data_IF_184476615964
#
_entry.id   IF_184476615964
#
_cell.length_a   1.000
_cell.length_b   1.000
_cell.length_c   1.000
_cell.angle_alpha   90.00
_cell.angle_beta   90.00
_cell.angle_gamma   90.00
#
_symmetry.space_group_name_H-M   'P 1'
#
loop_
_entity.id
_entity.type
_entity.pdbx_description
1 polymer ?
#
# COMPACT_ATOMS: atom_id res chain seq x y z
N UNK A 1 44.45 82.07 21.50
CA UNK A 1 43.64 81.49 22.90
C UNK A 1 43.57 80.58 22.67
N UNK A 2 43.83 79.67 24.23
CA UNK A 2 44.09 78.21 24.50
C UNK A 2 43.19 77.28 24.27
N UNK A 3 43.31 76.19 23.96
CA UNK A 3 42.97 74.54 24.13
C UNK A 3 42.17 74.71 25.07
N UNK A 4 40.89 73.64 25.56
CA UNK A 4 41.39 72.51 26.03
C UNK A 4 40.25 71.53 25.45
N UNK A 5 41.21 69.86 25.25
CA UNK A 5 40.58 68.91 25.70
C UNK A 5 39.09 67.71 25.37
N UNK A 6 39.60 66.81 24.60
CA UNK A 6 38.31 65.62 24.75
C UNK A 6 38.26 64.79 26.38
N UNK A 7 37.58 64.35 26.26
CA UNK A 7 37.16 62.99 25.65
C UNK A 7 35.15 62.36 25.96
N UNK A 8 34.80 61.45 25.39
CA UNK A 8 33.98 59.97 25.52
C UNK A 8 32.82 59.92 25.03
N UNK A 9 32.88 58.84 24.16
CA UNK A 9 31.46 57.86 24.09
C UNK A 9 30.71 57.39 23.05
N UNK A 10 31.43 56.67 23.03
CA UNK A 10 31.01 55.29 21.80
C UNK A 10 29.91 55.36 20.69
N UNK A 11 30.73 54.87 19.44
CA UNK A 11 30.12 53.90 18.02
C UNK A 11 28.69 54.51 17.17
N UNK A 12 29.23 54.57 16.22
CA UNK A 12 29.64 54.00 14.71
C UNK A 12 28.71 52.61 15.00
N UNK A 13 28.16 52.91 13.55
CA UNK A 13 27.78 53.16 12.25
C UNK A 13 26.86 52.32 11.40
N UNK A 14 26.37 53.01 10.67
CA UNK A 14 26.28 53.21 9.22
C UNK A 14 26.00 51.96 8.12
N UNK A 15 25.67 51.87 7.46
CA UNK A 15 25.74 50.45 6.41
C UNK A 15 24.85 49.84 5.98
N UNK A 16 23.59 49.85 4.93
CA UNK A 16 22.97 48.80 4.63
C UNK A 16 24.10 47.93 3.59
N UNK A 17 23.60 46.71 3.58
CA UNK A 17 22.78 46.21 2.33
C UNK A 17 22.12 44.92 2.63
N UNK A 18 21.07 44.46 1.05
CA UNK A 18 21.08 43.51 0.85
C UNK A 18 20.54 42.10 1.57
N UNK A 19 19.50 41.47 1.74
CA UNK A 19 19.22 39.89 1.28
C UNK A 19 18.60 39.41 2.20
N UNK A 20 17.26 38.69 2.08
CA UNK A 20 16.98 37.33 1.83
C UNK A 20 15.25 37.22 1.73
N UNK A 21 15.50 36.58 0.67
CA UNK A 21 14.06 35.39 0.45
C UNK A 21 13.75 34.46 1.65
N UNK A 22 12.29 35.17 2.07
CA UNK A 22 11.97 34.13 2.70
C UNK A 22 10.67 33.38 1.95
N UNK A 23 11.05 32.23 1.12
CA UNK A 23 10.25 31.13 0.88
C UNK A 23 8.99 30.84 2.01
N UNK A 24 7.57 31.06 1.62
CA UNK A 24 6.35 30.43 2.40
C UNK A 24 6.65 29.03 2.51
N UNK A 25 6.60 28.54 3.76
CA UNK A 25 6.49 27.00 3.43
C UNK A 25 4.74 26.69 3.43
N UNK A 26 4.19 26.60 2.20
CA UNK A 26 3.20 25.97 2.73
C UNK A 26 3.44 24.64 3.06
N UNK A 27 2.88 24.83 4.30
CA UNK A 27 2.42 23.37 5.17
C UNK A 27 1.28 22.75 4.54
N UNK A 28 1.15 22.26 3.15
CA UNK A 28 -0.29 21.79 2.97
C UNK A 28 -0.97 20.97 4.11
N UNK A 29 -1.95 21.53 4.52
CA UNK A 29 -2.66 20.26 5.74
C UNK A 29 -3.14 19.13 4.67
N UNK A 30 -2.55 17.87 5.30
CA UNK A 30 -3.52 16.37 4.43
C UNK A 30 -4.29 16.96 4.65
N UNK A 31 -5.29 16.38 3.66
CA UNK A 31 -6.65 16.02 3.83
C UNK A 31 -7.31 15.34 5.04
N UNK A 32 -8.57 15.35 5.01
CA UNK A 32 -8.91 15.19 6.81
C UNK A 32 -9.17 13.30 5.89
N UNK A 33 -8.35 12.76 6.60
CA UNK A 33 -8.52 11.12 6.66
C UNK A 33 -9.99 11.05 7.67
N UNK A 34 -10.92 10.49 6.52
CA UNK A 34 -12.20 10.36 6.53
C UNK A 34 -12.14 8.65 7.64
N UNK A 35 -11.78 9.13 8.82
CA UNK A 35 -12.37 7.69 9.44
C UNK A 35 -13.88 7.24 9.83
N UNK A 36 -14.03 6.34 8.43
CA UNK A 36 -15.07 5.64 8.45
C UNK A 36 -14.79 4.29 9.56
N UNK A 37 -15.40 4.30 10.81
CA UNK A 37 -15.48 3.40 11.22
C UNK A 37 -16.57 2.29 11.04
N UNK A 38 -16.90 2.02 9.19
CA UNK A 38 -17.49 1.19 8.95
C UNK A 38 -16.62 0.12 8.13
N UNK A 39 -16.31 -1.04 8.50
CA UNK A 39 -15.79 -2.35 8.08
C UNK A 39 -15.63 -2.34 7.10
N UNK A 40 -16.55 -1.58 5.92
CA UNK A 40 -17.08 -2.21 4.69
C UNK A 40 -15.83 -0.85 4.13
N UNK A 41 -15.90 0.07 4.28
CA UNK A 41 -15.44 1.46 3.68
C UNK A 41 -14.00 0.89 4.32
N UNK A 42 -13.12 0.40 4.93
CA UNK A 42 -11.52 0.48 5.40
C UNK A 42 -10.96 -0.01 4.17
N UNK A 43 -10.67 -1.19 3.50
CA UNK A 43 -10.22 -1.07 2.29
C UNK A 43 -10.68 -0.53 1.15
N UNK A 44 -9.70 -0.38 0.43
CA UNK A 44 -10.05 -0.03 -1.36
C UNK A 44 -9.83 -1.01 -2.40
N UNK A 45 -10.39 -1.33 -3.57
CA UNK A 45 -10.65 -2.13 -4.41
C UNK A 45 -9.50 -2.77 -4.17
N UNK A 46 -8.09 -2.47 -4.53
CA UNK A 46 -6.64 -3.19 -4.25
C UNK A 46 -6.78 -4.12 -3.80
N UNK A 47 -6.60 -3.51 -2.34
CA UNK A 47 -6.83 -3.98 -1.11
C UNK A 47 -7.51 -5.08 -0.89
N UNK A 48 -9.30 -5.11 -1.74
CA UNK A 48 -9.83 -6.15 -1.48
C UNK A 48 -9.42 -6.81 -2.48
N UNK A 49 -9.06 -7.05 -3.28
CA UNK A 49 -8.82 -7.68 -4.50
C UNK A 49 -7.57 -9.10 -3.95
N UNK A 50 -6.53 -7.78 -3.26
CA UNK A 50 -5.51 -8.94 -2.55
C UNK A 50 -6.32 -9.52 -1.15
N UNK A 51 -6.95 -9.14 -0.68
CA UNK A 51 -8.09 -9.94 0.51
C UNK A 51 -8.23 -10.96 -0.55
N UNK A 52 -9.00 -10.97 -1.19
CA UNK A 52 -9.84 -12.21 -1.77
C UNK A 52 -8.90 -13.22 -2.82
N UNK A 53 -7.50 -12.60 -3.20
CA UNK A 53 -6.36 -13.33 -3.32
C UNK A 53 -6.19 -14.72 -1.93
N UNK A 54 -5.96 -13.80 -0.94
CA UNK A 54 -5.26 -14.80 -0.30
C UNK A 54 -6.64 -15.65 0.50
N UNK A 55 -7.72 -15.04 0.10
CA UNK A 55 -9.43 -16.03 0.58
C UNK A 55 -9.28 -17.02 -0.69
N UNK A 56 -8.47 -17.17 -1.79
CA UNK A 56 -8.66 -18.49 -2.60
C UNK A 56 -7.99 -19.10 -2.31
N UNK A 57 -6.83 -18.92 -1.57
CA UNK A 57 -6.22 -20.23 -1.53
C UNK A 57 -6.33 -20.94 -0.69
N UNK A 58 -6.98 -22.25 -0.62
CA UNK A 58 -7.54 -23.06 0.33
C UNK A 58 -6.36 -23.39 1.48
N UNK A 59 -5.15 -23.82 0.82
CA UNK A 59 -3.81 -24.21 1.58
C UNK A 59 -3.60 -23.16 2.96
N UNK A 60 -3.84 -21.81 2.48
CA UNK A 60 -3.51 -20.65 3.36
C UNK A 60 -4.14 -20.63 4.68
N UNK A 61 -5.68 -21.76 4.70
CA UNK A 61 -6.55 -21.69 5.83
C UNK A 61 -6.61 -20.92 6.61
N UNK A 62 -6.67 -19.17 6.17
CA UNK A 62 -7.22 -17.89 6.60
C UNK A 62 -8.20 -17.52 6.69
N UNK A 63 -8.97 -17.25 7.36
CA UNK A 63 -10.60 -16.48 7.46
C UNK A 63 -10.33 -14.85 7.21
N UNK A 64 -11.34 -14.53 6.91
CA UNK A 64 -11.24 -13.20 6.73
C UNK A 64 -11.03 -12.03 7.41
N UNK A 65 -10.50 -12.43 8.84
CA UNK A 65 -10.52 -11.43 9.63
C UNK A 65 -8.74 -11.31 9.98
N UNK A 66 -8.43 -13.08 9.54
CA UNK A 66 -6.97 -12.91 9.51
C UNK A 66 -6.19 -12.42 8.19
N UNK A 67 -7.09 -12.38 7.24
CA UNK A 67 -6.78 -11.71 5.80
C UNK A 67 -6.81 -10.66 5.31
N UNK A 68 -7.75 -9.81 6.02
CA UNK A 68 -8.20 -8.39 6.58
C UNK A 68 -6.77 -8.03 7.14
N UNK A 69 -6.29 -8.57 8.26
CA UNK A 69 -5.01 -7.93 9.10
C UNK A 69 -3.60 -7.99 8.11
N UNK A 70 -3.80 -9.45 7.60
CA UNK A 70 -2.45 -9.56 6.61
C UNK A 70 -2.53 -8.54 5.23
N UNK A 71 -3.84 -7.90 4.75
CA UNK A 71 -3.96 -6.78 3.72
C UNK A 71 -3.31 -5.37 4.86
N UNK A 72 -3.81 -5.22 5.91
CA UNK A 72 -3.41 -3.98 6.23
C UNK A 72 -1.97 -3.55 6.91
N UNK A 73 -1.52 -5.08 7.52
CA UNK A 73 0.01 -5.19 7.51
C UNK A 73 0.64 -4.62 6.19
N UNK A 74 0.61 -5.34 5.49
CA UNK A 74 1.37 -5.54 4.23
C UNK A 74 0.78 -3.95 3.46
N UNK A 75 -0.11 -3.30 3.83
CA UNK A 75 -0.24 -1.49 3.51
C UNK A 75 0.52 -0.95 3.80
N UNK A 76 0.78 -1.06 5.39
CA UNK A 76 1.33 -0.53 6.22
C UNK A 76 2.85 -0.35 5.99
N UNK A 77 3.31 -1.41 5.40
CA UNK A 77 4.63 -2.23 4.98
C UNK A 77 4.83 -1.11 3.70
N UNK A 78 4.16 -0.66 2.96
CA UNK A 78 4.44 -0.25 1.75
C UNK A 78 3.94 1.36 1.36
N UNK A 79 3.49 1.27 1.81
CA UNK A 79 2.58 3.07 2.22
C UNK A 79 3.74 4.43 2.60
N UNK A 80 3.82 5.25 2.30
CA UNK A 80 4.83 6.51 2.83
C UNK A 80 4.83 6.92 3.70
N UNK A 81 3.53 6.96 4.64
CA UNK A 81 3.56 7.30 5.93
C UNK A 81 4.04 6.63 7.17
N UNK A 82 3.43 7.06 8.61
CA UNK A 82 4.12 5.71 9.40
C UNK A 82 3.12 5.63 10.91
N UNK A 83 2.00 6.32 10.04
CA UNK A 83 0.63 5.99 10.78
C UNK A 83 0.30 4.25 10.91
N UNK A 84 -0.05 3.92 11.98
CA UNK A 84 -0.49 2.25 12.07
C UNK A 84 -2.05 2.44 11.22
N UNK A 85 -2.47 1.47 10.81
CA UNK A 85 -3.92 1.44 10.31
C UNK A 85 -4.38 0.81 11.29
N UNK A 86 -5.83 0.33 11.34
CA UNK A 86 -5.91 -0.72 12.32
C UNK A 86 -5.97 -1.95 11.76
N UNK A 87 -5.40 -2.36 13.00
CA UNK A 87 -4.79 -4.49 12.70
C UNK A 87 -3.87 -4.20 11.90
N UNK A 88 -2.87 -2.55 11.22
CA UNK A 88 -1.76 -2.63 10.52
C UNK A 88 -0.11 -3.00 11.56
N UNK A 89 0.84 -2.42 11.03
CA UNK A 89 1.87 -2.67 11.27
C UNK A 89 3.04 -1.61 10.98
N UNK A 90 4.00 -0.50 12.16
CA UNK A 90 4.23 0.10 11.49
C UNK A 90 5.78 0.05 12.80
N UNK A 91 6.90 1.20 12.64
CA UNK A 91 7.86 1.19 13.40
C UNK A 91 7.79 0.66 14.63
N UNK A 92 7.02 0.64 15.30
CA UNK A 92 6.68 0.22 16.65
C UNK A 92 6.49 -1.45 16.75
N UNK A 93 5.63 -2.13 15.61
CA UNK A 93 5.81 -3.51 15.37
C UNK A 93 7.19 -4.15 15.52
N UNK A 94 8.00 -3.36 14.46
CA UNK A 94 9.15 -4.23 13.63
C UNK A 94 10.11 -4.17 14.79
N UNK A 95 9.80 -2.99 14.97
CA UNK A 95 11.13 -2.56 16.21
C UNK A 95 11.09 -3.16 17.35
N UNK A 96 9.59 -4.08 17.70
CA UNK A 96 9.78 -5.06 18.78
C UNK A 96 9.62 -6.67 18.58
N UNK A 97 9.82 -6.98 17.15
CA UNK A 97 10.34 -8.35 16.90
C UNK A 97 11.64 -8.72 16.99
N UNK A 98 11.50 -9.92 17.12
CA UNK A 98 13.13 -10.60 17.29
C UNK A 98 14.63 -10.65 17.09
N UNK A 99 13.85 -9.94 15.47
CA UNK A 99 15.02 -9.42 14.58
C UNK A 99 14.55 -7.93 14.42
N UNK A 100 14.79 -6.96 15.41
CA UNK A 100 14.41 -4.77 15.26
C UNK A 100 14.58 -4.92 14.07
N UNK A 101 13.74 -4.05 13.24
CA UNK A 101 14.16 -3.16 11.99
C UNK A 101 13.12 -2.44 11.44
N UNK A 102 13.03 -1.22 10.87
CA UNK A 102 12.52 -0.42 10.28
C UNK A 102 11.26 -0.34 9.33
N UNK A 103 10.58 -0.73 9.03
CA UNK A 103 9.44 -0.97 7.85
C UNK A 103 9.91 -0.15 6.97
N UNK A 104 10.01 -0.22 5.15
CA UNK A 104 10.39 0.25 3.84
C UNK A 104 9.46 1.69 3.84
N UNK A 105 8.75 1.54 4.09
CA UNK A 105 7.43 2.88 3.67
C UNK A 105 7.91 3.11 2.65
N UNK A 106 7.75 2.24 1.96
CA UNK A 106 7.53 2.49 0.05
C UNK A 106 7.68 1.44 -0.81
N UNK A 107 7.65 1.47 -2.19
CA UNK A 107 7.11 0.41 -2.95
C UNK A 107 7.91 -0.70 -2.42
N UNK A 108 7.43 -1.76 -2.87
CA UNK A 108 8.41 -3.34 -2.67
C UNK A 108 9.14 -2.76 -3.75
N UNK A 109 10.57 -3.86 -3.80
CA UNK A 109 11.60 -4.03 -5.07
C UNK A 109 11.59 -5.26 -5.43
N UNK A 110 10.81 -5.95 -4.28
CA UNK A 110 11.30 -7.75 -4.63
C UNK A 110 9.93 -8.07 -3.92
N UNK A 111 9.35 -9.40 -4.42
CA UNK A 111 8.14 -10.16 -3.73
C UNK A 111 8.64 -10.51 -2.47
N UNK A 112 9.77 -11.02 -2.28
CA UNK A 112 10.35 -11.35 -0.88
C UNK A 112 10.87 -10.28 0.46
N UNK A 113 10.55 -9.37 -0.04
CA UNK A 113 10.19 -8.30 1.36
C UNK A 113 8.85 -8.77 1.69
N UNK A 114 7.83 -9.28 1.29
CA UNK A 114 6.59 -9.83 2.02
C UNK A 114 7.22 -10.82 3.20
N UNK A 115 8.48 -11.58 3.26
CA UNK A 115 8.57 -12.58 4.38
C UNK A 115 9.00 -11.66 5.66
N UNK A 116 9.31 -10.78 5.47
CA UNK A 116 9.53 -9.52 6.48
C UNK A 116 8.21 -8.38 7.51
N UNK A 117 7.18 -8.41 6.33
CA UNK A 117 5.79 -8.24 7.12
C UNK A 117 5.31 -8.75 7.93
N UNK A 118 4.97 -8.59 9.24
CA UNK A 118 4.53 -9.19 10.45
C UNK A 118 3.45 -10.08 10.06
N UNK A 119 2.93 -11.24 10.57
CA UNK A 119 2.32 -12.18 10.23
C UNK A 119 2.66 -13.08 8.70
N UNK A 120 3.34 -12.66 8.21
CA UNK A 120 3.90 -13.45 6.90
C UNK A 120 4.31 -14.37 7.56
N UNK A 121 4.33 -15.99 7.57
CA UNK A 121 5.26 -17.14 7.73
C UNK A 121 5.70 -17.47 6.24
N UNK A 122 7.09 -18.22 6.64
CA UNK A 122 7.54 -19.00 5.40
C UNK A 122 6.30 -19.74 4.92
N UNK A 123 5.70 -20.59 5.53
CA UNK A 123 4.65 -21.31 4.95
C UNK A 123 3.68 -20.39 3.91
N UNK A 124 2.99 -18.97 4.71
CA UNK A 124 2.65 -18.59 3.95
C UNK A 124 3.22 -17.73 2.58
N UNK A 125 3.96 -17.38 2.71
CA UNK A 125 4.80 -16.54 1.62
C UNK A 125 4.74 -17.42 0.92
N UNK A 126 5.13 -19.19 0.61
CA UNK A 126 5.51 -20.32 -0.42
C UNK A 126 4.21 -20.01 -1.02
N UNK A 127 2.93 -20.05 -0.46
CA UNK A 127 1.86 -19.92 -1.01
C UNK A 127 1.19 -18.80 -1.69
N UNK A 128 1.47 -18.03 -1.45
CA UNK A 128 0.57 -16.28 -2.28
C UNK A 128 1.75 -16.00 -3.22
N UNK A 129 3.18 -16.37 -2.84
CA UNK A 129 4.35 -15.81 -3.63
C UNK A 129 3.96 -16.10 -5.39
N UNK A 130 3.39 -17.49 -5.80
CA UNK A 130 3.16 -17.48 -7.60
C UNK A 130 2.25 -16.70 -7.70
N UNK A 131 1.24 -15.67 -6.86
CA UNK A 131 0.28 -15.15 -7.40
C UNK A 131 0.73 -13.76 -7.32
N UNK A 132 1.70 -13.28 -6.84
CA UNK A 132 2.17 -11.68 -6.82
C UNK A 132 3.38 -11.34 -7.74
N UNK A 133 3.49 -10.21 -7.75
CA UNK A 133 4.66 -9.74 -9.12
C UNK A 133 5.29 -8.42 -8.27
N UNK A 134 5.89 -7.86 -8.38
CA UNK A 134 5.97 -6.40 -7.90
C UNK A 134 6.37 -5.95 -9.86
N UNK A 135 5.57 -5.14 -10.27
CA UNK A 135 5.05 -4.33 -11.49
C UNK A 135 5.53 -2.60 -11.17
N UNK A 136 5.63 -2.45 -11.83
CA UNK A 136 6.10 -0.20 -12.39
C UNK A 136 4.19 -0.09 -12.09
N UNK A 137 3.67 0.92 -11.54
CA UNK A 137 2.36 1.50 -11.50
C UNK A 137 1.93 1.44 -12.77
N UNK A 138 2.74 2.04 -13.74
CA UNK A 138 2.16 2.25 -15.21
C UNK A 138 2.16 1.05 -16.16
N UNK A 139 0.66 1.01 -16.28
CA UNK A 139 0.44 -0.01 -17.43
C UNK A 139 0.45 -1.53 -16.64
N UNK A 140 0.35 -1.42 -15.17
CA UNK A 140 0.35 -2.68 -14.35
C UNK A 140 -1.19 -3.14 -14.40
N UNK A 141 -1.96 -3.75 -15.47
CA UNK A 141 -2.63 -4.25 -15.78
C UNK A 141 -2.79 -6.23 -15.43
N UNK A 142 -4.23 -7.03 -14.61
CA UNK A 142 -3.68 -8.11 -14.80
C UNK A 142 -4.66 -8.79 -16.22
N UNK A 143 -3.26 -9.80 -16.57
CA UNK A 143 -3.73 -10.21 -17.87
C UNK A 143 -4.49 -11.86 -17.38
N UNK A 144 -6.31 -11.53 -17.54
CA UNK A 144 -7.13 -12.56 -17.45
C UNK A 144 -6.70 -13.92 -18.10
N UNK A 145 -6.38 -13.71 -19.23
CA UNK A 145 -5.93 -14.85 -20.08
C UNK A 145 -5.18 -15.65 -19.17
N UNK A 146 -4.05 -15.43 -19.17
CA UNK A 146 -3.05 -16.09 -18.58
C UNK A 146 -3.02 -16.01 -17.10
N UNK A 147 -4.01 -15.45 -15.78
CA UNK A 147 -4.35 -15.36 -14.44
C UNK A 147 -4.52 -16.92 -14.17
N UNK A 148 -3.63 -17.41 -13.14
CA UNK A 148 -4.04 -18.26 -12.83
C UNK A 148 -5.80 -18.68 -11.90
N UNK A 149 -6.03 -19.67 -11.33
CA UNK A 149 -7.51 -20.03 -11.08
C UNK A 149 -8.19 -19.22 -9.77
N UNK A 150 -7.30 -18.94 -8.90
CA UNK A 150 -7.05 -18.29 -7.69
C UNK A 150 -7.13 -16.76 -7.91
N UNK A 151 -5.84 -16.15 -8.84
CA UNK A 151 -6.00 -14.89 -8.94
C UNK A 151 -7.14 -14.81 -9.67
N UNK A 152 -7.88 -15.01 -10.90
CA UNK A 152 -9.40 -15.13 -11.25
C UNK A 152 -10.39 -14.73 -10.60
N UNK A 153 -10.75 -15.90 -9.20
CA UNK A 153 -11.02 -15.70 -7.86
C UNK A 153 -11.07 -14.41 -7.24
N UNK A 154 -9.99 -13.82 -7.66
CA UNK A 154 -10.07 -12.29 -6.31
C UNK A 154 -10.22 -11.30 -7.51
N UNK A 155 -10.51 -11.49 -8.76
CA UNK A 155 -11.11 -10.08 -9.69
C UNK A 155 -13.22 -10.60 -9.05
N UNK A 156 -13.58 -10.90 -8.32
CA UNK A 156 -14.62 -10.60 -8.27
C UNK A 156 -15.56 -8.98 -7.72
N UNK A 157 -16.87 -8.48 -7.82
CA UNK A 157 -17.09 -7.36 -7.97
C UNK A 157 -16.31 -6.29 -6.79
N UNK A 158 -16.41 -5.22 -7.01
CA UNK A 158 -15.67 -4.12 -6.08
C UNK A 158 -15.93 -3.86 -4.87
N UNK A 159 -16.96 -4.23 -4.36
CA UNK A 159 -17.51 -4.66 -3.06
C UNK A 159 -17.54 -5.81 -2.51
N UNK A 160 -17.26 -6.51 -3.03
CA UNK A 160 -17.16 -8.15 -2.22
C UNK A 160 -15.82 -8.27 -1.55
N UNK A 161 -16.29 -9.05 -0.43
CA UNK A 161 -15.49 -9.56 0.36
C UNK A 161 -14.66 -11.04 0.34
N UNK A 162 -15.39 -11.79 -0.22
CA UNK A 162 -15.20 -13.32 -0.78
C UNK A 162 -14.65 -13.09 -1.93
N UNK A 163 -13.80 -14.07 -2.48
CA UNK A 163 -13.95 -14.70 -3.69
C UNK A 163 -14.83 -15.06 -4.40
N UNK A 164 -14.76 -15.32 -5.81
CA UNK A 164 -15.55 -15.82 -6.60
C UNK A 164 -15.94 -17.55 -6.06
N UNK A 165 -17.11 -18.07 -6.44
CA UNK A 165 -17.20 -19.59 -5.72
C UNK A 165 -16.72 -20.05 -6.80
N UNK A 166 -15.70 -21.44 -6.45
CA UNK A 166 -15.26 -22.39 -7.50
C UNK A 166 -15.77 -22.67 -8.64
N UNK A 167 -17.09 -22.76 -8.82
CA UNK A 167 -17.92 -23.24 -10.36
C UNK A 167 -18.08 -21.89 -11.02
N UNK A 168 -17.83 -20.80 -10.48
CA UNK A 168 -17.65 -19.75 -11.60
C UNK A 168 -16.26 -19.43 -11.97
N UNK A 169 -15.65 -19.86 -11.23
CA UNK A 169 -13.84 -19.82 -11.47
C UNK A 169 -13.88 -20.86 -12.76
N UNK A 170 -14.52 -22.25 -12.45
CA UNK A 170 -14.34 -23.25 -13.33
C UNK A 170 -14.93 -22.42 -15.06
N UNK A 171 -16.18 -22.07 -14.76
CA UNK A 171 -16.75 -22.04 -15.23
C UNK A 171 -16.11 -20.64 -16.65
N UNK A 172 -15.39 -19.91 -15.87
CA UNK A 172 -14.24 -18.34 -16.96
C UNK A 172 -13.14 -19.19 -17.27
N UNK A 173 -12.19 -20.64 -16.83
CA UNK A 173 -11.31 -20.79 -17.35
C UNK A 173 -11.99 -21.97 -18.26
N UNK A 174 -13.06 -22.64 -18.68
CA UNK A 174 -13.51 -23.07 -19.65
C UNK A 174 -13.84 -22.79 -21.12
N UNK A 175 -14.38 -20.99 -20.53
CA UNK A 175 -14.59 -20.44 -21.38
C UNK A 175 -13.32 -19.82 -22.08
N UNK A 176 -12.45 -19.49 -21.01
CA UNK A 176 -10.76 -18.94 -21.91
C UNK A 176 -10.75 -20.54 -22.60
N UNK A 177 -10.62 -21.39 -22.52
CA UNK A 177 -10.07 -22.42 -23.01
C UNK A 177 -10.60 -22.86 -24.16
N UNK A 178 -12.15 -22.53 -24.54
CA UNK A 178 -12.52 -22.54 -25.42
C UNK A 178 -12.22 -21.45 -26.27
N UNK A 179 -11.61 -20.10 -26.18
CA UNK A 179 -11.47 -18.86 -26.72
C UNK A 179 -12.78 -18.12 -26.96
N UNK A 180 -13.22 -18.39 -26.04
CA UNK A 180 -15.06 -17.35 -25.61
C UNK A 180 -14.41 -15.98 -24.97
N UNK A 181 -13.60 -15.99 -24.44
CA UNK A 181 -13.07 -14.60 -23.79
C UNK A 181 -11.58 -14.14 -24.43
N UNK A 182 -11.77 -13.18 -25.38
CA UNK A 182 -10.94 -12.72 -25.69
C UNK A 182 -10.05 -11.30 -25.76
N UNK A 183 -11.10 -10.61 -24.58
CA UNK A 183 -11.09 -9.31 -24.06
C UNK A 183 -11.89 -9.00 -22.62
N UNK A 184 -11.35 -7.66 -22.31
CA UNK A 184 -11.94 -7.30 -20.95
C UNK A 184 -13.44 -6.99 -21.23
N UNK A 185 -13.84 -7.26 -22.46
CA UNK A 185 -15.72 -6.67 -22.37
C UNK A 185 -16.50 -8.10 -22.20
N UNK A 186 -15.67 -8.96 -23.38
CA UNK A 186 -16.30 -10.72 -23.32
C UNK A 186 -15.92 -11.33 -21.56
N UNK A 187 -15.14 -10.55 -21.00
CA UNK A 187 -15.19 -11.46 -19.46
C UNK A 187 -16.54 -10.86 -18.63
N UNK A 188 -16.14 -9.19 -19.08
CA UNK A 188 -17.47 -8.91 -18.02
C UNK A 188 -18.67 -9.43 -18.43
N UNK A 189 -18.87 -9.37 -19.56
CA UNK A 189 -20.69 -9.83 -20.06
C UNK A 189 -20.61 -11.19 -19.86
N UNK A 190 -19.69 -12.19 -20.48
CA UNK A 190 -19.88 -13.78 -20.66
C UNK A 190 -19.74 -14.44 -19.38
N UNK A 191 -18.99 -13.74 -18.70
CA UNK A 191 -17.94 -14.93 -17.15
C UNK A 191 -18.52 -14.67 -16.17
N UNK A 192 -18.83 -13.16 -16.14
CA UNK A 192 -19.03 -12.89 -14.69
C UNK A 192 -20.83 -12.49 -14.97
#
# INVERSE_FOLDING_TARGET
MESPRQPGGQRSGDGTPDGQDLSGEEQGTPPPVSESNDPSKRLNTQQRVFLRLLLSIEEAELNRGEAMRLVERVSDFIDADRTPRLDGAESEVYLASAFPYRPPNRPLASVSELRAVDGITPELYRLIAPYLTVWPVEGSKVNILTAPPQLLAALAGDDAFEPLASQEVARIVELRAEGMITDVDTYLSDAL
#
